data_IF_805986367031
#
_entry.id   IF_805986367031
#
_cell.length_a   1.000
_cell.length_b   1.000
_cell.length_c   1.000
_cell.angle_alpha   90.00
_cell.angle_beta   90.00
_cell.angle_gamma   90.00
#
_symmetry.space_group_name_H-M   'P 1'
#
loop_
_entity.id
_entity.type
_entity.pdbx_description
1 polymer ?
#
# COMPACT_ATOMS: atom_id res chain seq x y z
N UNK A 1 1.92 -7.34 19.08
CA UNK A 1 0.72 -6.35 19.32
C UNK A 1 -0.26 -6.38 18.28
N UNK A 2 -1.41 -6.84 17.95
CA UNK A 2 -2.04 -6.91 16.71
C UNK A 2 -2.24 -5.13 16.30
N UNK A 3 -2.32 -4.61 14.97
CA UNK A 3 -2.91 -3.51 15.08
C UNK A 3 -3.83 -3.82 14.60
N UNK A 4 -4.96 -2.73 15.12
CA UNK A 4 -6.67 -2.61 14.41
C UNK A 4 -6.95 -1.82 13.43
N UNK A 5 -6.31 -1.11 13.06
CA UNK A 5 -5.98 -0.30 11.56
C UNK A 5 -6.04 -1.60 10.50
N UNK A 6 -5.05 -2.77 10.81
CA UNK A 6 -4.82 -3.76 9.74
C UNK A 6 -6.16 -4.69 9.68
N UNK A 7 -6.27 -4.71 10.93
CA UNK A 7 -7.38 -5.89 10.75
C UNK A 7 -9.23 -4.68 10.79
N UNK A 8 -8.95 -4.05 10.67
CA UNK A 8 -10.13 -2.76 10.06
C UNK A 8 -10.06 -2.88 9.13
N UNK A 9 -8.85 -3.18 7.99
CA UNK A 9 -9.06 -2.66 6.67
C UNK A 9 -8.76 -3.48 5.88
N UNK A 10 -8.88 -4.68 6.44
CA UNK A 10 -8.62 -6.48 5.93
C UNK A 10 -10.58 -6.87 5.96
N UNK A 11 -11.14 -6.34 7.16
CA UNK A 11 -12.13 -6.42 7.34
C UNK A 11 -13.69 -5.79 5.67
N UNK A 12 -12.68 -4.78 5.78
CA UNK A 12 -13.68 -3.46 4.96
C UNK A 12 -13.23 -3.94 3.34
N UNK A 13 -12.00 -4.89 3.19
CA UNK A 13 -11.76 -5.33 1.95
C UNK A 13 -12.73 -6.33 1.91
N UNK A 14 -12.69 -7.38 2.94
CA UNK A 14 -13.92 -8.47 2.84
C UNK A 14 -15.23 -8.20 2.68
N UNK A 15 -15.97 -7.14 3.25
CA UNK A 15 -17.26 -6.62 3.12
C UNK A 15 -17.67 -6.20 2.06
N UNK A 16 -16.58 -5.75 1.34
CA UNK A 16 -16.40 -5.57 -0.51
C UNK A 16 -16.48 -6.35 -1.02
N UNK A 17 -16.14 -7.42 -0.71
CA UNK A 17 -16.08 -9.18 -1.69
C UNK A 17 -14.82 -8.80 -2.31
N UNK A 18 -13.65 -8.59 -1.75
CA UNK A 18 -12.13 -8.74 -2.15
C UNK A 18 -11.41 -9.86 -1.44
N UNK A 19 -10.99 -10.22 -2.14
CA UNK A 19 -10.21 -11.78 -1.77
C UNK A 19 -9.41 -11.28 -0.83
N UNK A 20 -8.62 -12.31 0.57
CA UNK A 20 -8.07 -11.76 1.62
C UNK A 20 -6.80 -11.92 1.36
N UNK A 21 -6.04 -12.07 -0.02
CA UNK A 21 -5.36 -12.14 -0.55
C UNK A 21 -4.75 -10.94 -1.29
N UNK A 22 -5.87 -10.16 -1.69
CA UNK A 22 -6.23 -9.22 -2.65
C UNK A 22 -5.90 -8.16 -1.47
N UNK A 23 -7.13 -8.26 -0.68
CA UNK A 23 -6.82 -7.41 0.53
C UNK A 23 -5.27 -7.09 1.50
N UNK A 24 -4.45 -8.28 1.60
CA UNK A 24 -3.32 -8.31 1.81
C UNK A 24 -2.01 -7.50 1.27
N UNK A 25 -2.41 -7.31 -0.06
CA UNK A 25 -1.43 -7.00 -1.09
C UNK A 25 -1.79 -5.37 -0.84
N UNK A 26 -2.89 -4.86 -1.13
CA UNK A 26 -3.42 -4.09 -0.48
C UNK A 26 -2.81 -3.23 0.11
N UNK A 27 -2.29 -3.45 1.21
CA UNK A 27 -2.01 -3.12 3.07
C UNK A 27 -0.64 -3.01 2.74
N UNK A 28 -0.04 -3.88 2.11
CA UNK A 28 1.47 -4.32 1.46
C UNK A 28 1.91 -3.02 1.03
N UNK A 29 1.08 -2.60 -0.28
CA UNK A 29 1.38 -1.51 -0.55
C UNK A 29 1.21 -0.14 -0.19
N UNK A 30 0.11 0.18 1.00
CA UNK A 30 -0.18 1.08 1.90
C UNK A 30 1.10 1.33 2.97
N UNK A 31 2.24 0.63 3.12
CA UNK A 31 3.08 0.48 3.36
C UNK A 31 3.09 0.05 4.94
N UNK A 32 2.21 -1.09 5.54
CA UNK A 32 2.74 -2.00 6.37
C UNK A 32 3.46 -3.50 6.17
N UNK A 33 4.20 -3.49 7.00
CA UNK A 33 4.63 -5.24 7.18
C UNK A 33 4.23 -6.17 6.48
N UNK A 34 4.89 -7.07 6.12
CA UNK A 34 4.61 -8.31 5.98
C UNK A 34 3.59 -9.02 7.00
N UNK A 35 4.63 -8.90 8.29
CA UNK A 35 4.61 -9.80 9.54
C UNK A 35 3.13 -8.87 10.45
N UNK A 36 3.05 -8.26 9.98
CA UNK A 36 1.68 -7.37 10.88
C UNK A 36 0.84 -7.36 9.95
N UNK A 37 0.61 -7.43 8.59
CA UNK A 37 -0.63 -8.08 7.80
C UNK A 37 -0.84 -9.37 8.34
N UNK A 38 0.12 -10.54 8.39
CA UNK A 38 -0.30 -11.68 8.67
C UNK A 38 -1.28 -11.69 10.14
N UNK A 39 -0.04 -11.47 10.73
CA UNK A 39 -0.92 -11.15 12.53
C UNK A 39 -2.24 -10.92 12.21
N UNK A 40 -2.59 -9.97 11.63
CA UNK A 40 -3.94 -9.46 11.06
C UNK A 40 -5.00 -10.26 10.39
N UNK A 41 -4.56 -11.10 9.51
CA UNK A 41 -5.24 -12.30 9.05
C UNK A 41 -5.56 -13.33 9.74
N UNK A 42 -4.30 -13.68 10.70
CA UNK A 42 -4.64 -14.71 11.79
C UNK A 42 -5.43 -14.00 12.87
N UNK A 43 -5.83 -13.02 12.97
CA UNK A 43 -6.73 -12.35 14.11
C UNK A 43 -7.92 -12.59 13.83
N UNK A 44 -8.05 -12.01 12.57
CA UNK A 44 -9.68 -12.20 11.65
C UNK A 44 -10.24 -13.54 11.87
N UNK A 45 -9.25 -14.20 11.32
CA UNK A 45 -9.93 -15.95 11.38
C UNK A 45 -10.04 -16.37 12.67
N UNK A 46 -9.62 -16.09 13.44
CA UNK A 46 -10.15 -16.33 14.84
C UNK A 46 -10.95 -15.60 15.58
N UNK A 47 -11.71 -14.45 15.12
CA UNK A 47 -12.72 -13.69 15.44
C UNK A 47 -13.97 -14.52 14.61
N UNK A 48 -13.59 -14.28 13.25
CA UNK A 48 -14.49 -15.02 12.58
C UNK A 48 -15.14 -16.17 12.76
N UNK A 49 -14.60 -17.25 13.66
CA UNK A 49 -15.27 -18.73 14.48
C UNK A 49 -16.26 -17.99 15.94
N UNK A 50 -16.43 -16.59 16.13
CA UNK A 50 -17.46 -16.50 17.23
C UNK A 50 -18.53 -15.72 15.97
N UNK A 51 -18.87 -15.41 14.98
CA UNK A 51 -19.77 -15.19 14.23
C UNK A 51 -20.92 -15.83 14.44
N UNK A 52 -20.59 -17.12 14.03
CA UNK A 52 -21.79 -18.13 13.66
C UNK A 52 -22.69 -18.57 14.65
N UNK A 53 -22.83 -17.28 15.62
CA UNK A 53 -24.71 -17.50 16.12
C UNK A 53 -25.49 -16.31 15.84
N UNK A 54 -25.58 -15.77 15.20
CA UNK A 54 -26.41 -14.67 14.91
C UNK A 54 -28.04 -15.52 15.24
N UNK A 55 -29.08 -16.06 15.61
CA UNK A 55 -30.53 -16.08 15.49
C UNK A 55 -30.73 -15.02 14.16
N UNK A 56 -31.29 -16.21 13.37
CA UNK A 56 -32.60 -15.05 12.81
C UNK A 56 -33.72 -14.73 13.49
N UNK A 57 -33.63 -13.35 13.85
CA UNK A 57 -34.60 -12.76 13.70
C UNK A 57 -35.93 -11.69 12.58
N UNK A 58 -36.37 -12.85 12.74
CA UNK A 58 -37.68 -12.36 11.80
C UNK A 58 -38.43 -11.30 12.06
N UNK A 59 -38.36 -10.03 11.61
CA UNK A 59 -39.42 -8.85 11.41
C UNK A 59 -40.27 -9.26 10.80
N UNK A 60 -41.73 -9.40 11.30
CA UNK A 60 -42.71 -9.68 10.57
C UNK A 60 -43.10 -8.33 9.85
N UNK A 61 -43.71 -8.65 9.10
CA UNK A 61 -44.28 -7.80 7.65
C UNK A 61 -44.95 -6.50 8.66
N UNK A 62 -44.74 -5.38 7.91
CA UNK A 62 -45.97 -4.32 7.88
C UNK A 62 -45.73 -3.67 6.64
N UNK A 63 -46.37 -4.00 5.76
CA UNK A 63 -47.22 -3.82 4.03
C UNK A 63 -47.60 -2.01 4.61
N UNK A 64 -47.43 -1.13 4.42
CA UNK A 64 -47.82 0.31 4.32
C UNK A 64 -47.12 0.93 2.60
N UNK A 65 -48.26 0.72 1.63
CA UNK A 65 -48.07 1.40 0.37
C UNK A 65 -48.27 3.45 0.52
N UNK A 66 -47.09 3.80 0.34
CA UNK A 66 -47.35 4.86 -0.02
C UNK A 66 -46.84 5.24 -1.64
N UNK A 67 -47.58 5.98 -2.30
CA UNK A 67 -47.19 6.14 -3.41
C UNK A 67 -46.39 7.83 -3.83
N UNK A 68 -45.82 7.62 -3.24
CA UNK A 68 -44.76 8.79 -3.13
C UNK A 68 -43.72 8.68 -4.92
N UNK A 69 -44.48 9.06 -5.69
CA UNK A 69 -43.73 9.48 -6.83
C UNK A 69 -42.84 10.45 -7.05
N UNK A 70 -41.42 9.66 -7.18
CA UNK A 70 -40.22 10.24 -7.39
C UNK A 70 -39.67 10.07 -8.76
N UNK A 71 -39.36 11.52 -8.73
CA UNK A 71 -39.02 11.91 -10.69
C UNK A 71 -37.60 11.10 -11.15
N UNK A 72 -37.12 10.82 -12.09
CA UNK A 72 -35.69 10.59 -12.65
C UNK A 72 -35.05 11.82 -12.37
N UNK A 73 -34.39 12.08 -11.08
CA UNK A 73 -33.69 13.07 -11.12
C UNK A 73 -32.13 11.67 -11.15
N UNK A 74 -32.01 12.44 -13.06
CA UNK A 74 -30.38 11.94 -13.20
C UNK A 74 -29.74 12.92 -12.38
N UNK A 75 -29.09 11.90 -11.37
CA UNK A 75 -27.90 12.93 -10.83
C UNK A 75 -27.21 12.12 -11.91
N UNK A 76 -26.39 13.05 -12.62
CA UNK A 76 -24.88 12.80 -13.17
C UNK A 76 -23.84 12.62 -12.04
N UNK A 77 -23.49 11.32 -12.61
CA UNK A 77 -22.77 10.71 -11.66
C UNK A 77 -21.33 11.50 -11.71
N UNK A 78 -21.07 12.32 -10.58
CA UNK A 78 -19.88 12.78 -10.40
C UNK A 78 -18.75 11.75 -10.89
N UNK A 79 -18.06 10.89 -11.47
CA UNK A 79 -16.80 10.61 -11.40
C UNK A 79 -16.52 11.81 -10.83
N UNK A 80 -15.78 11.79 -9.46
CA UNK A 80 -14.54 12.49 -8.23
C UNK A 80 -13.95 11.80 -8.96
N UNK A 81 -13.16 11.84 -10.44
CA UNK A 81 -11.56 11.45 -10.63
C UNK A 81 -11.14 12.61 -9.94
N UNK A 82 -10.95 12.70 -8.90
CA UNK A 82 -10.07 13.75 -7.90
C UNK A 82 -8.85 13.08 -7.57
N UNK A 83 -8.37 12.78 -8.44
CA UNK A 83 -6.90 12.49 -7.89
C UNK A 83 -5.91 12.68 -9.23
N UNK A 84 -5.99 14.04 -9.68
CA UNK A 84 -4.84 14.84 -10.69
C UNK A 84 -3.49 13.85 -10.39
N UNK A 85 -3.22 12.99 -11.28
CA UNK A 85 -1.60 12.41 -11.29
C UNK A 85 -1.13 13.66 -11.05
N UNK A 86 -0.60 14.13 -10.27
CA UNK A 86 0.51 15.09 -9.97
C UNK A 86 1.58 14.14 -10.17
N UNK A 87 2.52 13.88 -11.11
CA UNK A 87 3.67 13.19 -11.41
C UNK A 87 4.70 13.76 -10.69
N UNK A 88 4.69 14.30 -9.28
CA UNK A 88 5.28 14.43 -8.28
C UNK A 88 6.58 13.63 -7.89
N UNK A 89 7.55 13.82 -8.12
CA UNK A 89 8.35 12.88 -7.84
C UNK A 89 8.35 12.11 -6.23
N UNK A 90 8.09 11.05 -6.32
CA UNK A 90 8.01 10.16 -4.89
C UNK A 90 9.70 9.34 -4.49
N UNK A 91 10.40 9.67 -5.83
CA UNK A 91 11.94 9.90 -5.84
C UNK A 91 12.93 10.69 -5.11
N UNK A 92 12.36 11.38 -4.14
CA UNK A 92 13.39 12.77 -3.75
C UNK A 92 13.61 12.20 -2.78
N UNK A 93 13.75 11.30 -1.94
CA UNK A 93 14.07 11.07 -0.16
C UNK A 93 15.48 10.01 -0.32
N UNK A 94 15.12 9.04 -1.69
CA UNK A 94 16.28 8.55 -1.71
C UNK A 94 17.36 8.51 -2.79
N UNK A 95 17.27 9.92 -3.46
CA UNK A 95 18.51 10.37 -4.18
C UNK A 95 19.39 10.94 -3.64
N UNK A 96 19.58 11.30 -2.62
CA UNK A 96 20.57 11.42 -1.71
C UNK A 96 22.03 10.18 -1.74
N UNK A 97 21.03 8.66 -1.47
CA UNK A 97 21.87 7.31 -1.24
C UNK A 97 22.29 7.35 -2.36
N UNK A 98 21.38 7.77 -3.57
CA UNK A 98 22.07 6.57 -4.76
C UNK A 98 22.96 7.88 -5.29
N UNK A 99 23.24 8.95 -5.02
CA UNK A 99 24.13 10.06 -5.11
C UNK A 99 25.45 9.42 -4.93
N UNK A 100 25.55 9.35 -3.31
CA UNK A 100 26.26 9.43 -2.48
C UNK A 100 26.98 7.46 -2.69
N UNK A 101 26.17 6.36 -3.50
CA UNK A 101 26.93 5.51 -4.23
C UNK A 101 27.84 5.71 -5.09
N UNK A 102 27.23 6.57 -6.31
CA UNK A 102 27.66 6.83 -7.58
C UNK A 102 28.91 7.22 -7.15
N UNK A 103 29.04 8.01 -6.34
CA UNK A 103 30.43 9.28 -5.90
C UNK A 103 31.14 8.17 -5.52
N UNK A 104 31.06 7.18 -4.45
CA UNK A 104 31.67 6.14 -3.84
C UNK A 104 32.40 5.40 -5.34
N UNK A 105 31.80 4.98 -5.95
CA UNK A 105 32.23 3.80 -6.88
C UNK A 105 33.14 4.71 -8.09
N UNK A 106 32.84 5.97 -8.48
CA UNK A 106 33.83 7.06 -9.05
C UNK A 106 35.40 7.66 -7.95
N UNK A 107 35.08 7.31 -7.01
CA UNK A 107 36.37 7.46 -6.40
C UNK A 107 36.80 5.99 -5.93
N UNK A 108 36.93 4.77 -6.07
CA UNK A 108 37.12 3.38 -6.46
C UNK A 108 37.44 3.38 -7.40
N UNK A 109 36.91 3.98 -8.37
CA UNK A 109 37.98 3.64 -10.56
C UNK A 109 38.69 4.59 -10.47
N UNK A 110 38.62 5.84 -9.98
CA UNK A 110 39.48 6.62 -9.69
C UNK A 110 41.29 6.33 -9.17
N UNK A 111 40.83 5.97 -7.86
CA UNK A 111 41.77 5.28 -7.20
C UNK A 111 42.60 3.87 -7.85
N UNK A 112 41.62 3.10 -8.14
CA UNK A 112 42.00 1.96 -8.67
C UNK A 112 43.36 2.79 -10.44
N UNK A 113 42.59 3.29 -11.13
CA UNK A 113 43.45 4.08 -12.17
C UNK A 113 44.67 4.22 -11.11
N UNK A 114 45.21 5.63 -10.35
CA UNK A 114 46.31 5.77 -9.64
C UNK A 114 46.99 4.79 -9.39
N UNK A 115 46.78 3.41 -8.85
CA UNK A 115 47.43 2.52 -9.08
C UNK A 115 47.49 1.94 -10.11
N UNK A 116 46.70 1.67 -11.00
CA UNK A 116 47.62 1.03 -12.45
C UNK A 116 48.46 2.18 -13.28
N UNK A 117 47.95 3.06 -13.01
CA UNK A 117 49.14 4.08 -13.77
C UNK A 117 50.60 4.31 -13.11
N UNK A 118 50.35 4.57 -11.79
CA UNK A 118 51.31 4.51 -10.33
C UNK A 118 52.75 4.48 -11.14
N UNK A 119 53.48 4.10 -11.65
CA UNK A 119 54.59 3.51 -12.59
C UNK A 119 54.91 4.61 -14.04
N UNK A 120 53.56 4.86 -14.64
CA UNK A 120 53.86 5.99 -15.69
C UNK A 120 53.79 7.18 -14.78
N UNK A 121 53.52 7.37 -13.43
CA UNK A 121 52.96 9.04 -13.17
C UNK A 121 54.27 9.72 -12.25
N UNK A 122 54.81 8.30 -11.93
CA UNK A 122 56.34 8.34 -10.80
C UNK A 122 57.23 8.51 -11.77
N UNK A 123 57.28 8.53 -12.95
CA UNK A 123 58.00 8.86 -14.46
C UNK A 123 58.12 9.65 -14.82
N UNK A 124 57.28 11.05 -14.71
CA UNK A 124 56.63 12.14 -15.13
C UNK A 124 57.28 12.92 -13.78
N UNK A 125 57.83 12.52 -13.13
CA UNK A 125 57.96 13.59 -11.49
C UNK A 125 59.23 13.04 -11.33
N UNK A 126 60.05 12.10 -12.00
CA UNK A 126 61.52 11.51 -11.47
C UNK A 126 62.28 12.75 -12.80
#
# INVERSE_FOLDING_TARGET
MVRDDIVAGLKNGLERGVSIETAKQSLLNAGYSADEVQEGVNSLNSDSVLAMQQPFRNPASSVQPSPRQMRPQNQPVSQQASAKKEGGGFFAENWKIISLVVVLILLMAAFAIVLLFKDTISGWFG
#
